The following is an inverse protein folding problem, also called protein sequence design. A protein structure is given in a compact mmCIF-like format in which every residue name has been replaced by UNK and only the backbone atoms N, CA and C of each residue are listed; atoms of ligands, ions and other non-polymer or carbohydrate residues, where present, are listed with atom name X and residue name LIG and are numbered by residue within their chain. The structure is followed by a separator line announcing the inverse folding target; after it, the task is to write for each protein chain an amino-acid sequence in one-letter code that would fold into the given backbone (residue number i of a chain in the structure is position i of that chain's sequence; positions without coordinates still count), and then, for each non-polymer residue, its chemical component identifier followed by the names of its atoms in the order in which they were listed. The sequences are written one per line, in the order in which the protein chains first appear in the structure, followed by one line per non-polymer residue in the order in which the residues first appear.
data_IF_099356808411
#
_entry.id   IF_099356808411
#
_cell.length_a   1.000
_cell.length_b   1.000
_cell.length_c   1.000
_cell.angle_alpha   90.00
_cell.angle_beta   90.00
_cell.angle_gamma   90.00
#
_symmetry.space_group_name_H-M   'P 1'
#
loop_
_entity.id
_entity.type
_entity.pdbx_description
1 polymer ?
#
# COMPACT_ATOMS: atom_id res chain seq x y z
N UNK A 1 6.18 32.43 -61.65
CA UNK A 1 5.89 32.65 -60.29
C UNK A 1 4.52 32.76 -59.70
N UNK A 2 3.46 32.82 -60.33
CA UNK A 2 2.13 32.98 -59.54
C UNK A 2 1.58 31.64 -59.67
N UNK A 3 2.05 30.31 -60.38
CA UNK A 3 1.95 28.84 -60.50
C UNK A 3 2.37 27.97 -59.30
N UNK A 4 3.79 28.68 -58.83
CA UNK A 4 4.42 27.81 -57.89
C UNK A 4 3.74 28.29 -56.48
N UNK A 5 2.98 28.98 -56.51
CA UNK A 5 2.58 29.58 -55.37
C UNK A 5 0.99 28.44 -55.01
N UNK A 6 0.19 28.49 -56.43
CA UNK A 6 -0.85 27.36 -56.03
C UNK A 6 -0.63 25.49 -55.46
N UNK A 7 0.42 25.16 -55.70
CA UNK A 7 0.66 23.89 -55.43
C UNK A 7 1.46 24.06 -54.26
N UNK A 8 1.75 24.98 -53.37
CA UNK A 8 2.49 25.01 -51.94
C UNK A 8 1.35 24.82 -50.78
N UNK A 9 0.22 25.57 -51.48
CA UNK A 9 -1.00 25.58 -50.99
C UNK A 9 -1.91 24.11 -49.80
N UNK A 10 -1.77 23.32 -51.23
CA UNK A 10 -2.29 22.01 -50.46
C UNK A 10 -1.13 20.96 -50.09
N UNK A 11 -0.17 21.09 -50.44
CA UNK A 11 0.94 20.42 -49.85
C UNK A 11 0.91 20.88 -48.27
N UNK A 12 0.99 22.20 -47.77
CA UNK A 12 1.10 22.79 -46.80
C UNK A 12 -0.03 22.29 -45.81
N UNK A 13 -1.25 21.98 -46.29
CA UNK A 13 -2.73 21.44 -46.02
C UNK A 13 -2.56 20.11 -45.60
N UNK A 14 -1.88 19.43 -46.19
CA UNK A 14 -1.74 17.72 -45.83
C UNK A 14 -0.22 17.49 -44.92
N UNK A 15 0.57 18.51 -44.93
CA UNK A 15 1.52 18.28 -43.90
C UNK A 15 1.09 18.58 -42.35
N UNK A 16 0.22 19.85 -42.76
CA UNK A 16 -0.71 20.05 -41.27
C UNK A 16 -1.41 19.46 -40.79
N UNK A 17 -2.33 18.24 -41.48
CA UNK A 17 -3.57 17.09 -41.44
C UNK A 17 -2.69 15.58 -41.63
N UNK A 18 -1.10 15.71 -41.64
CA UNK A 18 -0.61 14.26 -41.19
C UNK A 18 -0.74 13.93 -40.08
N UNK A 19 -1.57 13.14 -39.26
CA UNK A 19 -1.59 12.53 -38.07
C UNK A 19 -0.11 12.48 -37.27
N UNK A 20 0.39 13.35 -36.58
CA UNK A 20 1.39 13.20 -35.71
C UNK A 20 0.65 12.10 -35.03
N UNK A 21 1.68 10.88 -35.43
CA UNK A 21 2.01 9.76 -34.84
C UNK A 21 2.45 9.84 -33.37
N UNK A 22 1.52 10.40 -32.41
CA UNK A 22 2.04 10.72 -31.06
C UNK A 22 3.08 9.33 -30.39
N UNK A 23 3.84 9.33 -30.76
CA UNK A 23 4.91 8.13 -29.96
C UNK A 23 5.04 8.69 -28.76
N UNK A 24 4.13 7.98 -27.77
CA UNK A 24 4.12 8.12 -26.50
C UNK A 24 5.37 7.20 -25.91
N UNK A 25 6.47 7.77 -26.22
CA UNK A 25 7.72 7.16 -25.50
C UNK A 25 7.79 6.57 -24.33
N UNK A 26 7.16 5.43 -23.94
CA UNK A 26 7.12 4.01 -23.33
C UNK A 26 8.53 4.44 -22.63
N UNK A 27 9.01 5.27 -21.30
CA UNK A 27 10.04 4.77 -20.67
C UNK A 27 10.44 3.22 -20.99
N UNK A 28 12.02 3.33 -21.21
CA UNK A 28 12.74 2.53 -21.16
C UNK A 28 12.35 1.82 -19.82
N UNK A 29 12.17 0.56 -19.87
CA UNK A 29 12.15 -0.38 -18.35
C UNK A 29 13.78 -0.52 -17.44
N UNK A 30 13.14 -0.06 -16.49
CA UNK A 30 14.69 -0.24 -15.60
C UNK A 30 14.74 -1.78 -15.89
N UNK A 31 16.84 -1.88 -15.75
CA UNK A 31 17.13 -3.11 -15.87
C UNK A 31 17.66 -3.43 -14.63
N UNK A 32 17.84 -4.30 -13.68
CA UNK A 32 19.07 -4.46 -13.44
C UNK A 32 19.49 -6.04 -12.62
N UNK A 33 20.43 -6.58 -12.57
CA UNK A 33 21.24 -7.30 -12.70
C UNK A 33 20.89 -8.10 -11.45
N UNK A 34 20.89 -8.00 -10.20
CA UNK A 34 20.90 -8.61 -8.51
C UNK A 34 20.01 -8.17 -7.96
N UNK A 35 18.86 -7.66 -8.62
CA UNK A 35 17.54 -7.23 -7.89
C UNK A 35 17.08 -6.03 -8.05
N UNK A 36 15.59 -5.98 -7.70
CA UNK A 36 14.47 -4.73 -7.89
C UNK A 36 13.56 -4.52 -6.97
N UNK A 37 13.57 -3.08 -6.66
CA UNK A 37 12.67 -3.08 -5.76
C UNK A 37 11.56 -1.86 -6.35
N UNK A 38 10.15 -2.43 -6.32
CA UNK A 38 9.18 -1.21 -6.82
C UNK A 38 8.39 -0.91 -5.58
N UNK A 39 7.83 0.38 -5.83
CA UNK A 39 7.02 0.77 -5.01
C UNK A 39 5.85 1.82 -5.24
N UNK A 40 5.02 2.20 -5.05
CA UNK A 40 4.14 3.19 -5.07
C UNK A 40 4.99 4.86 -4.77
N UNK A 41 6.40 4.70 -4.22
CA UNK A 41 6.87 5.83 -3.95
C UNK A 41 8.47 5.53 -4.13
N UNK A 42 9.18 6.17 -4.73
CA UNK A 42 10.65 6.54 -5.15
C UNK A 42 11.60 6.27 -4.06
N UNK A 43 11.26 6.83 -3.20
CA UNK A 43 11.96 6.98 -1.66
C UNK A 43 11.56 5.97 -0.95
N UNK A 44 10.55 4.90 -0.54
CA UNK A 44 10.38 3.97 -0.40
C UNK A 44 11.15 2.72 -1.34
N UNK A 45 11.40 2.82 -2.33
CA UNK A 45 11.86 1.65 -3.11
C UNK A 45 13.13 1.89 -3.41
N UNK A 46 13.43 3.13 -3.36
CA UNK A 46 15.33 2.93 -2.83
C UNK A 46 15.88 2.52 -1.34
N UNK A 47 14.63 3.03 -0.55
CA UNK A 47 14.99 2.26 0.70
C UNK A 47 15.29 0.97 0.90
N UNK A 48 14.65 -0.18 0.19
CA UNK A 48 14.75 -1.66 -0.21
C UNK A 48 16.18 -1.65 -1.04
N UNK A 49 16.49 -1.14 -2.18
CA UNK A 49 17.70 -1.05 -2.94
C UNK A 49 18.82 -1.11 -1.99
N UNK A 50 18.71 -0.35 -0.85
CA UNK A 50 19.97 -0.20 -0.08
C UNK A 50 19.90 -1.06 1.20
N UNK A 51 18.63 -1.75 1.51
CA UNK A 51 18.48 -2.84 2.10
C UNK A 51 19.47 -4.16 1.62
N UNK A 52 18.79 -4.14 0.25
CA UNK A 52 19.74 -4.78 -0.22
C UNK A 52 21.85 -4.89 -1.02
N UNK A 53 21.76 -3.77 -1.02
CA UNK A 53 23.14 -3.55 -0.80
C UNK A 53 24.07 -3.43 0.12
N UNK A 54 23.29 -3.75 1.55
CA UNK A 54 23.75 -4.31 2.65
C UNK A 54 23.81 -5.70 2.87
N UNK A 55 23.19 -6.21 2.19
CA UNK A 55 23.70 -7.20 2.11
C UNK A 55 22.27 -8.28 2.33
N UNK A 56 20.93 -7.59 3.16
CA UNK A 56 19.56 -7.87 3.16
C UNK A 56 19.09 -8.68 1.61
N UNK A 57 17.96 -9.80 2.26
CA UNK A 57 17.47 -10.45 1.25
C UNK A 57 15.97 -9.53 0.63
N UNK A 58 15.27 -10.09 -0.46
CA UNK A 58 13.95 -9.59 -0.78
C UNK A 58 13.15 -9.06 0.21
N UNK A 59 12.58 -10.51 1.29
CA UNK A 59 12.07 -9.97 2.79
C UNK A 59 12.41 -8.93 3.77
N UNK A 60 13.75 -8.80 3.54
CA UNK A 60 14.25 -7.33 4.56
C UNK A 60 14.28 -5.94 3.98
N UNK A 61 14.43 -6.26 3.08
CA UNK A 61 14.18 -5.07 1.94
C UNK A 61 12.42 -4.75 1.94
N UNK A 62 11.29 -5.74 1.15
CA UNK A 62 9.99 -5.33 1.62
C UNK A 62 9.46 -5.06 2.71
N UNK A 63 10.36 -5.45 4.10
CA UNK A 63 10.08 -5.03 5.60
C UNK A 63 10.11 -3.29 5.79
N UNK A 64 11.35 -3.12 5.22
CA UNK A 64 11.97 -1.59 5.22
C UNK A 64 11.30 -0.94 4.39
N UNK A 65 10.87 -1.73 2.99
CA UNK A 65 10.08 -0.85 2.26
C UNK A 65 8.50 -0.61 2.92
N UNK A 66 7.95 -1.59 3.76
CA UNK A 66 6.63 -1.16 3.73
C UNK A 66 6.77 -0.22 5.50
N UNK A 67 7.66 -0.19 6.23
CA UNK A 67 7.71 0.88 7.04
C UNK A 67 8.20 2.35 6.72
N UNK A 68 8.82 2.11 5.29
CA UNK A 68 9.34 3.69 4.52
C UNK A 68 7.47 4.10 3.46
N UNK A 69 6.77 2.80 3.37
CA UNK A 69 5.73 3.75 3.07
C UNK A 69 5.05 3.78 3.64
N UNK A 70 4.94 3.75 5.36
CA UNK A 70 4.07 3.63 6.49
C UNK A 70 4.61 5.49 6.52
N UNK A 71 5.15 6.06 6.40
CA UNK A 71 5.62 7.65 6.30
C UNK A 71 5.79 8.36 5.01
N UNK A 72 5.83 7.79 3.70
CA UNK A 72 6.32 8.16 2.46
C UNK A 72 4.75 8.11 1.72
N UNK A 73 3.60 7.53 2.05
CA UNK A 73 2.68 7.25 1.21
C UNK A 73 1.19 6.42 2.20
N UNK A 74 0.70 7.29 3.42
CA UNK A 74 0.18 7.80 4.23
C UNK A 74 -1.34 7.53 4.05
N UNK A 75 -1.78 7.16 3.04
CA UNK A 75 -2.96 6.73 2.37
C UNK A 75 -2.90 5.25 2.17
N UNK A 76 -2.19 4.34 2.53
CA UNK A 76 -2.10 3.17 2.04
C UNK A 76 -1.01 2.11 3.06
N UNK A 77 0.54 3.20 3.21
CA UNK A 77 1.22 2.53 4.07
C UNK A 77 0.98 2.90 5.12
N UNK A 78 0.87 2.17 6.10
CA UNK A 78 0.98 1.64 7.68
C UNK A 78 1.42 1.48 8.46
N UNK A 79 1.55 1.57 10.09
CA UNK A 79 1.82 0.84 11.41
C UNK A 79 0.02 0.63 11.85
N UNK A 80 -0.78 1.11 11.53
CA UNK A 80 -1.97 1.02 12.57
C UNK A 80 -2.93 0.04 11.57
N UNK A 81 -3.02 -0.34 10.53
CA UNK A 81 -3.26 -1.33 9.97
C UNK A 81 -2.91 -2.40 9.61
N UNK A 82 -2.77 -3.19 8.36
CA UNK A 82 -2.90 -4.73 7.87
C UNK A 82 -2.59 -4.79 6.77
N UNK A 83 -2.65 -6.23 6.59
CA UNK A 83 -1.75 -6.54 4.60
C UNK A 83 -1.24 -7.81 4.26
N UNK A 84 -1.08 -8.07 3.19
CA UNK A 84 -0.37 -9.44 3.12
C UNK A 84 0.72 -9.47 2.70
N UNK A 85 1.59 -10.50 2.52
CA UNK A 85 2.98 -10.95 1.86
C UNK A 85 2.81 -11.82 1.04
N UNK A 86 3.38 -12.08 -0.13
CA UNK A 86 3.54 -13.32 -0.71
C UNK A 86 5.06 -13.69 -0.88
N UNK A 87 5.54 -14.50 -0.50
CA UNK A 87 6.89 -15.11 -0.58
C UNK A 87 7.30 -16.46 -1.80
N UNK A 88 8.03 -16.00 -2.38
CA UNK A 88 8.86 -17.32 -3.05
C UNK A 88 10.06 -17.28 -3.21
N UNK A 89 10.63 -18.42 -2.63
CA UNK A 89 11.82 -18.65 -2.43
C UNK A 89 12.87 -18.68 -3.66
N UNK A 90 14.04 -19.07 -3.48
CA UNK A 90 14.70 -19.27 -4.31
C UNK A 90 15.07 -20.53 -4.49
N UNK A 91 14.57 -21.74 -4.15
CA UNK A 91 14.63 -22.71 -3.83
C UNK A 91 12.60 -23.31 -4.68
N UNK A 92 11.86 -22.11 -5.11
CA UNK A 92 10.49 -22.37 -5.29
C UNK A 92 9.41 -22.49 -4.56
N UNK A 93 9.98 -22.52 -2.94
CA UNK A 93 8.81 -22.74 -2.18
C UNK A 93 8.20 -21.82 -2.02
N UNK A 94 6.61 -21.29 -1.83
CA UNK A 94 6.31 -20.45 -1.99
C UNK A 94 4.87 -20.60 -0.39
N UNK A 95 5.03 -19.09 0.11
CA UNK A 95 4.27 -19.05 1.28
C UNK A 95 3.34 -17.55 1.39
N UNK A 96 2.13 -17.23 2.14
CA UNK A 96 1.99 -15.91 2.32
C UNK A 96 1.63 -15.74 3.68
N UNK A 97 1.81 -14.57 4.07
CA UNK A 97 1.93 -14.22 5.73
C UNK A 97 0.19 -13.27 5.74
N UNK A 98 0.08 -13.34 6.47
CA UNK A 98 -1.68 -12.89 6.94
C UNK A 98 -1.32 -12.13 7.88
N UNK A 99 -1.66 -10.93 7.68
CA UNK A 99 -1.11 -9.43 8.54
C UNK A 99 -2.73 -8.75 8.92
N UNK A 100 -3.56 -9.04 7.75
CA UNK A 100 -4.67 -8.68 8.14
C UNK A 100 -5.49 -7.77 9.23
N UNK A 101 -5.89 -7.00 9.45
CA UNK A 101 -6.34 -6.41 10.61
C UNK A 101 -7.86 -7.19 11.25
N UNK A 102 -8.04 -7.48 12.41
CA UNK A 102 -9.19 -8.55 12.85
C UNK A 102 -9.94 -7.30 13.38
N UNK A 103 -10.98 -7.99 14.16
CA UNK A 103 -12.00 -7.25 14.45
C UNK A 103 -11.36 -7.42 15.87
N UNK A 104 -12.17 -6.31 17.02
CA UNK A 104 -12.00 -6.36 18.33
C UNK A 104 -13.18 -6.96 18.93
N UNK A 105 -12.73 -7.80 19.66
CA UNK A 105 -13.58 -8.52 20.74
C UNK A 105 -14.72 -7.80 20.85
N UNK A 106 -14.92 -6.47 21.23
CA UNK A 106 -16.02 -5.94 21.66
C UNK A 106 -17.24 -6.12 19.65
N UNK A 107 -16.84 -6.34 18.93
CA UNK A 107 -17.22 -6.54 17.73
C UNK A 107 -18.64 -7.57 17.71
N UNK A 108 -19.59 -7.02 17.51
CA UNK A 108 -20.96 -8.28 17.23
C UNK A 108 -21.49 -7.55 15.79
N UNK A 109 -22.59 -8.51 15.39
CA UNK A 109 -23.11 -8.79 14.32
C UNK A 109 -23.70 -7.00 14.19
N UNK A 110 -24.40 -6.30 15.04
CA UNK A 110 -25.04 -5.32 14.70
C UNK A 110 -24.51 -3.83 15.69
N UNK A 111 -23.16 -4.22 15.96
CA UNK A 111 -22.35 -2.60 16.03
C UNK A 111 -22.15 -1.57 15.21
N UNK A 112 -22.62 -1.80 14.04
CA UNK A 112 -22.75 -0.39 13.23
C UNK A 112 -24.25 -0.41 12.98
N UNK A 113 -24.91 -0.56 13.55
CA UNK A 113 -26.61 -0.41 13.28
C UNK A 113 -27.15 0.40 14.12
N UNK A 114 -28.06 1.38 14.24
CA UNK A 114 -28.87 2.28 15.19
C UNK A 114 -29.61 1.55 15.97
N UNK A 115 -30.24 2.22 16.87
CA UNK A 115 -31.55 1.37 17.72
C UNK A 115 -32.75 1.15 16.65
N UNK A 116 -32.68 1.35 15.51
CA UNK A 116 -33.69 1.03 14.55
C UNK A 116 -33.38 -0.19 13.76
N UNK A 117 -32.73 0.02 13.69
CA UNK A 117 -31.62 -1.46 12.57
C UNK A 117 -31.17 -1.09 11.52
N UNK A 118 -31.12 0.56 11.20
CA UNK A 118 -30.36 0.99 10.25
C UNK A 118 -28.61 1.19 10.52
N UNK A 119 -28.31 1.07 9.19
CA UNK A 119 -26.57 1.06 9.00
C UNK A 119 -26.61 2.85 9.31
N UNK A 120 -25.14 2.94 10.38
CA UNK A 120 -24.83 4.15 10.84
C UNK A 120 -23.92 4.70 9.87
N UNK A 121 -24.53 5.87 9.02
CA UNK A 121 -23.71 6.23 8.05
C UNK A 121 -22.74 7.30 8.64
N UNK A 122 -21.52 7.75 8.16
CA UNK A 122 -20.38 8.28 8.39
C UNK A 122 -19.96 8.00 9.84
N UNK A 123 -19.61 8.90 10.80
CA UNK A 123 -18.92 8.51 11.91
C UNK A 123 -19.71 7.75 13.37
N UNK A 124 -19.15 6.40 13.69
CA UNK A 124 -19.22 5.26 14.39
C UNK A 124 -19.76 4.34 13.78
N UNK A 125 -19.99 4.66 12.07
CA UNK A 125 -20.07 3.51 11.20
C UNK A 125 -18.93 2.78 10.70
N UNK A 126 -18.98 2.04 9.79
CA UNK A 126 -18.00 1.00 9.01
C UNK A 126 -16.86 1.37 8.67
N UNK A 127 -16.72 2.55 8.30
CA UNK A 127 -16.23 3.12 7.30
C UNK A 127 -15.10 4.57 8.00
N UNK A 128 -15.85 4.98 8.53
CA UNK A 128 -15.12 6.36 9.36
C UNK A 128 -15.44 6.47 10.65
N UNK A 129 -14.54 6.78 11.23
CA UNK A 129 -14.15 6.96 12.68
C UNK A 129 -13.36 5.79 14.00
N UNK A 130 -13.47 6.09 15.09
CA UNK A 130 -12.72 5.26 15.74
C UNK A 130 -13.29 3.88 15.86
N UNK A 131 -14.73 3.67 15.57
CA UNK A 131 -15.28 2.23 15.49
C UNK A 131 -14.92 1.54 14.52
N UNK A 132 -15.00 2.59 13.28
CA UNK A 132 -14.04 1.45 11.67
C UNK A 132 -12.76 0.54 11.84
N UNK A 133 -11.83 1.21 13.24
CA UNK A 133 -10.55 0.20 12.64
C UNK A 133 -10.74 -0.94 13.50
N UNK A 134 -10.32 -1.37 12.64
CA UNK A 134 -9.62 -2.84 13.15
C UNK A 134 -8.03 -3.05 14.10
N UNK A 135 -8.02 -4.26 14.73
CA UNK A 135 -7.13 -4.13 15.70
C UNK A 135 -5.63 -4.57 14.50
N UNK A 136 -4.85 -3.78 14.43
CA UNK A 136 -3.09 -3.84 13.45
C UNK A 136 -2.96 -5.06 13.59
N UNK A 137 -2.03 -4.99 12.56
CA UNK A 137 -1.33 -6.48 12.17
C UNK A 137 -0.18 -6.16 11.21
N UNK A 138 0.18 -4.79 10.86
CA UNK A 138 1.26 -4.87 10.40
C UNK A 138 2.98 -4.66 10.74
N UNK A 139 3.04 -4.23 11.96
CA UNK A 139 4.05 -4.68 13.15
C UNK A 139 4.30 -6.27 13.00
N UNK A 140 2.94 -7.18 13.38
CA UNK A 140 3.63 -8.85 13.65
C UNK A 140 3.70 -8.95 12.37
N UNK A 141 3.21 -8.72 11.28
CA UNK A 141 3.57 -9.45 9.84
C UNK A 141 4.93 -8.99 10.12
N UNK A 142 5.13 -8.08 9.93
CA UNK A 142 6.87 -7.65 9.56
C UNK A 142 7.77 -8.85 10.36
N UNK A 143 7.37 -8.59 11.40
CA UNK A 143 8.02 -9.23 12.58
C UNK A 143 8.05 -10.87 12.31
N UNK A 144 6.85 -11.67 12.06
CA UNK A 144 6.72 -13.14 11.65
C UNK A 144 7.39 -13.27 10.40
N UNK A 145 7.65 -12.16 9.22
CA UNK A 145 8.36 -12.21 8.00
C UNK A 145 9.82 -12.14 7.82
N UNK A 146 10.33 -11.06 9.38
CA UNK A 146 12.08 -11.08 9.82
C UNK A 146 12.56 -12.40 9.91
N UNK A 147 11.82 -12.98 10.90
CA UNK A 147 11.94 -13.96 11.58
C UNK A 147 11.90 -15.42 10.95
N UNK A 148 10.94 -15.67 10.02
CA UNK A 148 11.18 -17.02 8.97
C UNK A 148 11.56 -16.60 8.06
N UNK A 149 11.96 -15.49 7.54
CA UNK A 149 12.26 -15.20 6.16
C UNK A 149 13.55 -14.01 6.10
N UNK A 150 13.93 -13.75 7.31
CA UNK A 150 14.83 -12.66 6.87
C UNK A 150 16.42 -13.26 6.75
N UNK A 151 17.15 -12.45 5.91
CA UNK A 151 18.52 -12.86 5.65
C UNK A 151 19.19 -13.14 6.51
N UNK A 152 18.95 -12.57 7.95
CA UNK A 152 19.81 -12.82 9.29
C UNK A 152 20.83 -11.72 9.37
N UNK A 153 21.56 -11.17 8.30
CA UNK A 153 22.05 -10.10 8.27
C UNK A 153 21.80 -8.60 8.60
N UNK A 154 20.75 -8.36 9.03
CA UNK A 154 20.15 -7.15 9.19
C UNK A 154 19.35 -6.99 10.37
N UNK A 155 19.15 -6.61 11.36
CA UNK A 155 18.25 -6.78 12.54
C UNK A 155 16.91 -5.64 12.59
N UNK A 156 16.24 -5.74 13.48
CA UNK A 156 14.93 -5.00 13.38
C UNK A 156 14.76 -3.77 13.11
N UNK A 157 16.23 -3.30 14.38
CA UNK A 157 16.42 -2.08 14.05
C UNK A 157 16.99 -1.30 12.74
N UNK A 158 17.54 -2.18 12.60
CA UNK A 158 18.58 -1.79 11.36
C UNK A 158 17.40 -1.08 10.22
N UNK A 159 15.90 -2.22 9.88
CA UNK A 159 15.12 -2.01 9.42
C UNK A 159 14.08 -1.26 9.18
N UNK A 160 13.71 -0.93 10.60
CA UNK A 160 13.52 0.59 10.84
C UNK A 160 13.62 1.73 10.81
N UNK A 161 14.83 1.74 10.98
CA UNK A 161 15.61 3.39 10.73
C UNK A 161 15.66 4.40 9.67
N UNK A 162 15.66 3.27 8.49
CA UNK A 162 15.23 4.25 7.37
C UNK A 162 13.94 5.08 7.58
N UNK A 163 13.28 4.08 7.71
CA UNK A 163 11.85 4.88 8.22
C UNK A 163 11.43 6.16 9.49
N UNK A 164 12.26 5.47 10.42
CA UNK A 164 12.23 6.80 11.76
C UNK A 164 13.16 7.97 10.93
N UNK A 165 14.36 7.64 10.15
CA UNK A 165 14.74 9.11 9.61
C UNK A 165 13.83 9.88 8.69
N UNK A 166 13.26 9.17 7.86
CA UNK A 166 11.94 9.98 7.11
C UNK A 166 10.79 10.41 7.67
N UNK A 167 10.57 10.08 8.52
CA UNK A 167 9.82 10.38 9.76
C UNK A 167 10.35 11.98 10.46
N UNK A 168 11.67 11.47 10.86
CA UNK A 168 11.92 13.06 11.34
C UNK A 168 12.83 13.81 10.60
N UNK A 169 13.25 13.66 9.74
CA UNK A 169 14.29 14.84 9.08
C UNK A 169 13.31 15.06 8.24
N UNK A 170 12.46 14.46 7.71
CA UNK A 170 11.17 14.84 6.54
C UNK A 170 11.87 14.36 5.05
N UNK A 171 10.67 14.27 3.96
CA UNK A 171 10.99 14.04 2.86
C UNK A 171 10.18 14.90 1.83
N UNK A 172 10.87 15.24 0.35
CA UNK A 172 10.10 16.00 -0.68
C UNK A 172 8.65 15.41 -0.87
N UNK A 173 7.26 16.01 -0.52
CA UNK A 173 5.64 15.73 -0.88
C UNK A 173 6.36 15.76 -2.52
N UNK A 174 6.13 14.51 -2.46
CA UNK A 174 5.23 14.29 -4.42
C UNK A 174 4.02 14.55 -4.93
N UNK A 175 4.06 15.04 -6.35
CA UNK A 175 2.59 15.63 -6.78
C UNK A 175 1.78 14.60 -6.44
N UNK A 176 1.90 13.13 -6.55
CA UNK A 176 1.00 11.93 -5.98
C UNK A 176 0.23 12.27 -4.91
N UNK A 177 1.13 12.47 -3.78
CA UNK A 177 1.02 12.59 -2.04
C UNK A 177 -0.09 13.88 -2.34
N UNK A 178 0.40 15.47 -2.86
CA UNK A 178 -0.45 16.41 -2.82
C UNK A 178 -1.58 16.40 -3.03
N UNK A 179 -1.68 15.83 -4.27
CA UNK A 179 -2.96 15.38 -5.15
C UNK A 179 -3.91 14.54 -4.16
N UNK A 180 -3.33 13.68 -3.44
CA UNK A 180 -3.90 12.51 -2.65
C UNK A 180 -4.40 13.28 -1.03
N UNK A 181 -3.28 14.31 -0.54
CA UNK A 181 -4.03 15.03 0.54
C UNK A 181 -5.30 15.64 0.01
N UNK A 182 -4.96 16.44 -1.04
CA UNK A 182 -6.35 17.18 -1.74
C UNK A 182 -7.40 16.39 -1.75
N UNK A 183 -7.55 15.47 -2.36
CA UNK A 183 -8.60 14.25 -2.86
C UNK A 183 -9.16 13.76 -1.27
N UNK A 184 -8.41 13.91 -0.03
CA UNK A 184 -8.46 13.30 0.81
C UNK A 184 -9.38 14.94 2.15
N UNK A 185 -9.65 15.97 1.32
CA UNK A 185 -9.67 16.84 2.43
C UNK A 185 -10.90 16.71 3.66
N UNK A 186 -12.09 16.05 2.70
CA UNK A 186 -13.06 15.85 3.89
C UNK A 186 -12.40 15.09 4.82
N UNK A 187 -11.76 14.19 5.13
CA UNK A 187 -11.54 13.11 5.96
C UNK A 187 -10.38 13.62 7.20
N UNK A 188 -9.02 14.31 6.03
CA UNK A 188 -8.09 15.27 7.15
C UNK A 188 -8.79 16.24 8.01
N UNK A 189 -9.60 17.11 7.35
CA UNK A 189 -9.87 18.39 8.22
C UNK A 189 -11.27 18.16 9.14
N UNK A 190 -11.44 16.72 9.19
CA UNK A 190 -12.68 16.15 10.44
C UNK A 190 -12.13 16.09 11.75
N UNK A 191 -10.73 15.53 11.88
CA UNK A 191 -10.41 15.23 13.14
C UNK A 191 -9.26 16.12 13.25
N UNK A 192 -8.99 16.93 14.16
CA UNK A 192 -8.50 17.51 14.84
C UNK A 192 -6.43 17.16 14.60
N UNK A 193 -6.22 15.78 14.90
CA UNK A 193 -4.73 15.28 14.65
C UNK A 193 -4.49 15.33 13.37
N UNK A 194 -5.54 14.84 12.67
CA UNK A 194 -5.43 14.29 11.13
C UNK A 194 -4.85 15.51 10.44
N UNK A 195 -5.75 16.48 11.21
CA UNK A 195 -5.93 18.05 10.22
C UNK A 195 -4.24 18.86 11.19
N UNK A 196 -4.02 18.21 12.00
CA UNK A 196 -2.42 19.08 12.82
C UNK A 196 -1.36 18.70 11.70
N UNK A 197 -1.37 17.30 11.74
CA UNK A 197 -0.44 16.67 11.41
C UNK A 197 0.17 16.60 9.49
N UNK A 198 -1.56 16.43 8.71
CA UNK A 198 -1.85 16.88 7.06
C UNK A 198 -1.74 17.98 6.43
N UNK A 199 -2.09 19.01 7.26
CA UNK A 199 -2.48 20.47 6.76
C UNK A 199 -0.83 21.39 7.71
N UNK A 200 -0.08 22.13 7.21
CA UNK A 200 0.77 23.24 7.28
C UNK A 200 -0.18 24.44 7.83
N UNK A 201 -0.12 25.07 8.79
CA UNK A 201 -0.77 25.84 9.22
C UNK A 201 -2.38 26.30 8.28
N UNK A 202 -2.98 24.71 8.31
CA UNK A 202 -4.46 24.61 7.54
C UNK A 202 -4.53 24.90 6.17
N UNK A 203 -3.63 24.60 5.88
CA UNK A 203 -3.30 24.43 4.02
C UNK A 203 -2.40 22.78 3.67
N UNK A 204 -2.89 22.53 2.50
CA UNK A 204 -2.44 21.10 2.14
C UNK A 204 -0.96 21.35 1.83
N UNK A 205 0.09 20.59 2.15
CA UNK A 205 1.27 20.46 1.45
C UNK A 205 1.08 20.51 -0.38
N UNK A 206 1.87 21.49 -0.95
CA UNK A 206 2.32 21.57 -2.21
C UNK A 206 3.30 20.16 -2.79
N UNK A 207 3.79 20.08 -3.84
CA UNK A 207 4.67 19.29 -4.70
C UNK A 207 6.33 20.33 -3.73
N UNK A 208 7.41 19.29 -3.63
CA UNK A 208 8.05 20.05 -3.36
C UNK A 208 8.54 19.96 -1.79
N UNK A 209 7.34 20.58 -1.06
CA UNK A 209 7.56 21.03 0.08
C UNK A 209 8.20 19.95 0.84
N UNK A 210 8.99 20.10 2.18
CA UNK A 210 9.20 19.49 3.19
C UNK A 210 8.33 18.76 4.31
N UNK A 211 7.79 17.37 4.00
CA UNK A 211 6.95 17.32 5.38
C UNK A 211 7.14 16.20 6.20
N UNK A 212 7.53 16.70 7.67
CA UNK A 212 8.06 15.53 8.36
C UNK A 212 6.82 15.28 9.66
N UNK A 213 7.03 14.42 10.10
CA UNK A 213 6.06 13.60 11.41
C UNK A 213 6.73 12.89 12.52
N UNK A 214 7.34 13.93 13.36
CA UNK A 214 7.91 13.57 14.56
C UNK A 214 7.27 13.03 15.45
N UNK A 215 5.98 12.86 15.42
CA UNK A 215 5.45 11.74 16.48
C UNK A 215 5.23 10.60 16.14
N UNK A 216 5.67 9.93 14.53
CA UNK A 216 5.88 9.01 14.04
C UNK A 216 6.65 8.54 14.13
N UNK A 217 7.99 9.30 13.78
CA UNK A 217 9.66 9.48 14.45
C UNK A 217 9.51 9.06 15.86
N UNK A 218 9.07 9.05 16.61
CA UNK A 218 8.89 9.03 17.71
C UNK A 218 8.52 7.23 18.60
N UNK A 219 7.83 6.99 17.36
CA UNK A 219 6.57 5.42 17.51
C UNK A 219 7.77 4.72 16.91
N UNK A 220 8.66 5.09 15.78
CA UNK A 220 9.50 4.50 15.01
C UNK A 220 11.02 4.51 15.85
N UNK A 221 11.22 5.28 16.66
CA UNK A 221 12.08 5.12 17.68
C UNK A 221 12.26 4.69 18.95
N UNK A 222 10.79 3.75 19.63
CA UNK A 222 10.34 3.06 20.24
C UNK A 222 10.13 2.03 20.07
N UNK A 223 9.94 1.47 18.75
CA UNK A 223 9.80 0.41 17.95
C UNK A 223 11.18 -0.43 17.62
N UNK A 224 11.81 0.31 17.27
CA UNK A 224 13.80 0.36 17.52
C UNK A 224 14.28 -0.16 18.89
N UNK A 225 14.08 0.63 19.73
CA UNK A 225 14.44 0.10 20.61
C UNK A 225 13.86 -1.02 21.63
N UNK A 226 12.67 -1.33 21.59
CA UNK A 226 12.10 -2.12 22.40
C UNK A 226 11.09 -3.27 20.83
N UNK A 227 11.71 -3.04 20.10
CA UNK A 227 11.37 -4.36 19.23
C UNK A 227 9.82 -4.33 19.42
N UNK A 228 9.00 -5.25 18.27
CA UNK A 228 7.54 -5.63 17.64
C UNK A 228 6.67 -5.84 19.24
N UNK A 229 7.35 -5.99 20.23
CA UNK A 229 6.06 -6.24 21.22
C UNK A 229 5.55 -4.82 21.94
N UNK A 230 6.63 -3.64 21.71
CA UNK A 230 6.45 -2.69 21.93
C UNK A 230 5.06 -1.88 21.46
N UNK A 231 4.83 -1.89 20.26
CA UNK A 231 3.47 -1.98 19.38
C UNK A 231 2.00 -2.37 19.72
N UNK A 232 2.22 -3.56 20.77
CA UNK A 232 1.24 -4.39 21.27
C UNK A 232 0.78 -4.34 22.87
N UNK A 233 1.71 -4.09 23.33
CA UNK A 233 1.95 -4.38 24.93
C UNK A 233 2.67 -2.91 25.74
N UNK A 234 3.68 -1.88 24.79
CA UNK A 234 4.32 -1.16 25.06
C UNK A 234 3.37 0.08 25.14
N UNK A 235 4.34 1.70 25.08
CA UNK A 235 3.73 2.84 25.29
C UNK A 235 3.06 3.30 23.82
N UNK A 236 2.97 2.81 23.02
CA UNK A 236 2.44 3.17 21.55
C UNK A 236 1.18 2.03 21.78
N UNK A 237 0.95 0.97 22.16
CA UNK A 237 -0.19 0.15 22.58
C UNK A 237 -1.28 1.31 23.60
N UNK A 238 -0.92 1.53 24.74
CA UNK A 238 -1.26 2.65 25.65
C UNK A 238 -2.04 3.50 25.08
N UNK A 239 -1.45 4.33 24.11
CA UNK A 239 -1.48 5.59 23.44
C UNK A 239 -2.80 5.67 22.43
N UNK A 240 -2.51 4.25 21.95
CA UNK A 240 -3.66 3.80 20.80
C UNK A 240 -4.85 3.33 21.86
N UNK A 241 -4.92 2.73 22.76
CA UNK A 241 -6.29 2.27 23.83
C UNK A 241 -6.46 3.68 24.40
N UNK A 242 -5.42 4.45 24.51
CA UNK A 242 -6.40 5.72 25.70
C UNK A 242 -7.44 6.41 24.60
N UNK A 243 -6.87 6.53 23.52
CA UNK A 243 -7.51 7.19 22.21
C UNK A 243 -8.66 7.05 21.79
N UNK A 244 -8.84 5.34 21.55
CA UNK A 244 -9.64 4.90 21.19
C UNK A 244 -10.64 5.06 22.15
N UNK A 245 -10.61 4.62 23.78
CA UNK A 245 -11.74 4.98 24.67
C UNK A 245 -11.77 6.33 24.79
N UNK A 246 -11.08 7.27 24.93
CA UNK A 246 -11.54 8.85 24.66
C UNK A 246 -12.76 9.11 23.43
N UNK A 247 -12.29 8.81 22.34
CA UNK A 247 -13.66 8.21 20.87
C UNK A 247 -14.26 7.49 20.77
N UNK A 248 -14.91 6.46 21.85
CA UNK A 248 -15.92 5.69 21.70
C UNK A 248 -15.30 4.77 20.84
N UNK A 249 -13.89 4.39 20.56
CA UNK A 249 -13.65 2.74 19.33
C UNK A 249 -13.49 2.11 20.11
N UNK A 250 -13.30 0.67 19.51
CA UNK A 250 -13.57 -0.52 20.19
C UNK A 250 -12.73 -1.45 20.96
N UNK A 251 -11.34 -0.89 20.11
CA UNK A 251 -9.84 -1.42 20.48
C UNK A 251 -9.41 -1.24 22.02
N UNK A 252 -8.81 -2.77 22.60
CA UNK A 252 -8.56 -2.68 23.83
C UNK A 252 -7.16 -3.25 23.89
N UNK A 253 -6.52 -3.06 25.04
CA UNK A 253 -5.27 -3.70 25.00
C UNK A 253 -5.01 -5.51 25.46
N UNK A 254 -5.96 -5.93 25.32
CA UNK A 254 -5.89 -7.48 25.33
C UNK A 254 -6.43 -7.82 23.70
N UNK A 255 -6.79 -6.95 23.10
CA UNK A 255 -7.03 -6.98 21.55
C UNK A 255 -5.51 -6.34 20.85
N UNK A 256 -5.05 -5.67 21.20
CA UNK A 256 -3.81 -5.27 20.99
C UNK A 256 -2.51 -6.66 21.19
N UNK A 257 -2.68 -7.27 22.44
CA UNK A 257 -1.98 -8.27 23.07
C UNK A 257 -1.90 -9.81 22.38
N UNK A 258 -3.24 -9.89 22.63
CA UNK A 258 -4.08 -11.08 21.62
C UNK A 258 -3.48 -11.26 19.75
N UNK A 259 -3.72 -10.17 19.16
CA UNK A 259 -3.30 -10.11 17.51
C UNK A 259 -2.11 -11.02 17.33
N UNK A 260 -2.09 -11.86 16.75
CA UNK A 260 -1.23 -13.16 15.65
C UNK A 260 -1.16 -12.74 14.08
N UNK A 261 -0.23 -12.39 13.84
CA UNK A 261 -0.23 -12.95 12.02
C UNK A 261 -0.03 -13.99 11.86
N UNK A 262 -0.62 -14.51 10.75
CA UNK A 262 -0.90 -15.82 9.88
C UNK A 262 0.07 -16.26 9.24
N UNK A 263 0.71 -17.56 8.70
CA UNK A 263 1.26 -17.94 8.05
C UNK A 263 0.25 -18.50 7.13
N UNK A 264 0.01 -18.45 5.86
CA UNK A 264 -0.73 -19.69 4.86
C UNK A 264 -0.17 -20.25 3.86
N UNK A 265 -1.03 -21.17 3.64
CA UNK A 265 -0.57 -21.79 1.84
C UNK A 265 -1.52 -20.77 1.02
N UNK A 266 -0.19 -20.52 0.05
CA UNK A 266 -0.83 -20.02 -1.40
C UNK A 266 -2.10 -20.48 -2.12
N UNK A 267 -3.44 -20.07 -2.82
CA UNK A 267 -3.98 -20.60 -3.29
C UNK A 267 -3.25 -20.60 -4.86
N UNK A 268 -3.63 -21.90 -5.86
CA UNK A 268 -2.61 -22.10 -6.93
C UNK A 268 -3.76 -22.45 -8.36
N UNK A 269 -3.24 -21.52 -9.19
CA UNK A 269 -4.45 -22.09 -10.31
C UNK A 269 -3.29 -22.33 -11.13
N UNK A 270 -4.03 -22.64 -13.05
CA UNK A 270 -3.18 -22.59 -14.00
C UNK A 270 -3.57 -21.45 -15.25
N UNK A 271 -3.23 -20.78 -16.14
CA UNK A 271 -3.77 -20.16 -16.34
C UNK A 271 -2.31 -19.96 -18.28
N UNK A 272 -3.25 -20.85 -18.95
CA UNK A 272 -2.20 -20.79 -20.47
C UNK A 272 -0.99 -21.61 -20.14
N UNK A 273 -0.64 -22.48 -19.55
CA UNK A 273 0.29 -23.56 -19.13
C UNK A 273 1.36 -22.49 -17.86
N UNK A 274 0.72 -21.07 -17.43
CA UNK A 274 1.42 -21.01 -16.56
C UNK A 274 0.73 -21.01 -15.00
N UNK A 275 1.79 -21.22 -13.98
CA UNK A 275 1.36 -21.29 -12.72
C UNK A 275 1.14 -19.81 -12.41
N UNK A 276 -0.51 -20.05 -11.73
CA UNK A 276 -0.68 -19.03 -11.25
C UNK A 276 -0.57 -18.97 -9.38
N UNK A 277 0.95 -18.24 -8.79
CA UNK A 277 0.03 -18.42 -7.59
C UNK A 277 0.12 -16.84 -6.32
N UNK A 278 -1.11 -17.37 -5.40
CA UNK A 278 -1.86 -15.60 -5.20
C UNK A 278 -2.11 -15.84 -3.42
N UNK A 279 -2.59 -14.81 -2.58
CA UNK A 279 -3.10 -14.77 -1.48
C UNK A 279 -4.54 -15.80 -1.08
N UNK A 280 -4.03 -16.48 -0.03
CA UNK A 280 -5.52 -17.02 -0.31
C UNK A 280 -6.77 -16.44 0.64
N UNK A 281 -7.62 -16.68 1.22
CA UNK A 281 -8.36 -16.36 2.42
C UNK A 281 -7.94 -15.70 3.68
N UNK A 282 -8.01 -14.66 3.81
CA UNK A 282 -9.11 -13.73 4.13
C UNK A 282 -8.98 -12.82 2.90
N UNK A 283 -8.32 -13.21 1.67
CA UNK A 283 -8.30 -12.36 0.59
C UNK A 283 -8.88 -13.11 -0.23
N UNK A 284 -9.69 -12.06 -1.00
CA UNK A 284 -10.86 -12.76 -1.95
C UNK A 284 -9.91 -12.97 -3.64
N UNK A 285 -8.99 -11.34 -3.48
CA UNK A 285 -8.12 -11.65 -4.71
C UNK A 285 -7.56 -12.85 -5.47
N UNK A 286 -7.08 -13.53 -4.84
CA UNK A 286 -6.51 -14.83 -5.54
C UNK A 286 -7.47 -15.51 -5.82
N UNK A 287 -8.63 -15.92 -5.15
CA UNK A 287 -9.45 -16.63 -5.94
C UNK A 287 -10.21 -15.95 -6.88
N UNK A 288 -10.09 -15.11 -6.62
CA UNK A 288 -11.13 -14.11 -7.76
C UNK A 288 -10.50 -13.88 -9.01
N UNK A 289 -8.91 -13.88 -9.00
CA UNK A 289 -7.82 -13.88 -10.13
C UNK A 289 -8.17 -14.84 -11.00
N UNK A 290 -7.66 -16.60 -9.80
CA UNK A 290 -7.83 -17.70 -10.87
C UNK A 290 -9.18 -17.91 -11.44
N UNK A 291 -10.38 -17.59 -10.72
CA UNK A 291 -11.65 -17.91 -11.34
C UNK A 291 -11.65 -17.07 -12.57
N UNK A 292 -11.52 -15.79 -12.91
CA UNK A 292 -11.37 -14.93 -14.21
C UNK A 292 -10.43 -15.37 -15.03
N UNK A 293 -9.37 -16.00 -14.72
CA UNK A 293 -8.39 -16.55 -15.65
C UNK A 293 -9.02 -17.87 -15.52
N UNK A 294 -9.20 -18.57 -15.56
CA UNK A 294 -9.92 -19.90 -15.85
C UNK A 294 -11.54 -19.40 -16.84
N UNK A 295 -11.93 -18.33 -16.68
CA UNK A 295 -13.17 -17.98 -17.47
C UNK A 295 -12.24 -17.64 -18.71
N UNK A 296 -11.14 -16.40 -18.76
CA UNK A 296 -10.57 -16.05 -20.06
C UNK A 296 -9.95 -17.16 -20.97
N UNK A 297 -9.49 -18.19 -19.88
CA UNK A 297 -9.16 -19.25 -21.08
C UNK A 297 -9.35 -20.10 -22.38
N UNK A 298 -10.97 -20.30 -21.82
CA UNK A 298 -12.02 -20.88 -22.65
C UNK A 298 -12.37 -19.93 -24.12
N UNK A 299 -11.47 -18.71 -24.33
CA UNK A 299 -11.48 -17.31 -25.75
C UNK A 299 -10.25 -17.42 -25.93
N UNK A 300 -10.50 -17.05 -27.10
CA UNK A 300 -8.84 -16.82 -28.16
C UNK A 300 -8.56 -15.59 -28.20
N UNK A 301 -8.05 -14.82 -27.19
CA UNK A 301 -7.63 -13.31 -26.94
C UNK A 301 -6.98 -12.75 -27.79
N UNK A 302 -5.83 -13.62 -28.30
CA UNK A 302 -5.04 -12.81 -29.19
C UNK A 302 -5.62 -12.54 -30.40
N UNK A 303 -6.66 -13.11 -30.76
CA UNK A 303 -7.62 -12.82 -32.32
C UNK A 303 -8.36 -11.88 -31.86
N UNK A 304 -8.96 -11.28 -30.79
CA UNK A 304 -9.64 -10.31 -30.30
C UNK A 304 -8.44 -8.70 -30.76
N UNK A 305 -9.31 -8.38 -31.49
CA UNK A 305 -8.53 -6.41 -31.42
C UNK A 305 -8.13 -5.79 -30.49
N UNK A 306 -7.26 -5.20 -30.13
CA UNK A 306 -7.32 -4.35 -28.86
C UNK A 306 -8.11 -3.47 -29.62
N UNK A 307 -8.83 -3.14 -28.06
CA UNK A 307 -9.76 -2.04 -27.48
C UNK A 307 -11.52 -2.48 -28.52
N UNK A 308 -11.17 -3.55 -28.75
CA UNK A 308 -12.16 -3.87 -29.76
C UNK A 308 -13.84 -4.54 -28.12
N UNK A 309 -14.74 -3.99 -28.75
CA UNK A 309 -16.33 -4.28 -27.79
C UNK A 309 -16.38 -5.58 -27.53
N UNK A 310 -16.02 -6.46 -28.07
CA UNK A 310 -15.80 -7.81 -27.55
C UNK A 310 -14.84 -8.36 -26.38
N UNK A 311 -13.87 -8.04 -26.62
CA UNK A 311 -12.49 -7.75 -25.67
C UNK A 311 -13.46 -7.02 -24.50
N UNK A 312 -13.59 -6.03 -24.38
CA UNK A 312 -14.53 -5.41 -23.19
C UNK A 312 -15.34 -6.05 -22.43
N UNK A 313 -16.31 -6.78 -23.19
CA UNK A 313 -17.40 -7.42 -23.20
C UNK A 313 -17.12 -8.43 -21.82
N UNK A 314 -15.67 -9.25 -22.88
CA UNK A 314 -15.15 -11.06 -22.17
C UNK A 314 -14.58 -9.74 -20.56
N UNK A 315 -14.29 -8.68 -20.82
CA UNK A 315 -13.57 -8.41 -19.51
C UNK A 315 -14.32 -7.75 -17.79
N UNK A 316 -15.65 -7.54 -18.63
CA UNK A 316 -17.00 -7.04 -17.68
C UNK A 316 -17.55 -8.10 -17.03
#
# INVERSE_FOLDING_TARGET
MRRLRLYLLPILLIVLNAPVASLAAAREPVRARHGMVASTNEVASRVGVDVMKRGGNAVDAAIAVAFALAVTHPVAGNLGGGGFMMIRLKNGKTTAIDYREMAPAAAHRNVYLDKNGSLIEGEGGSLVGYRAAGVPGTVRGMELALKKYGSGKLTWAQLVEPARRLAADGFSVTYSLARSLHGSREYLEKYAETKRIYLKGGNFYKEGELFRQPELAATFARLQRSGPNEFYEGETARLIVADMKRNNGLMTMDDLRGYVAKERTPVRGNYRGYEIISMPPPSSGGAVLIQMLNILEGFDLQKLEANSSVRYHLMA
#
